data_IF_375371734713
#
_entry.id   IF_375371734713
#
_cell.length_a   1.000
_cell.length_b   1.000
_cell.length_c   1.000
_cell.angle_alpha   90.00
_cell.angle_beta   90.00
_cell.angle_gamma   90.00
#
_symmetry.space_group_name_H-M   'P 1'
#
loop_
_entity.id
_entity.type
_entity.pdbx_description
1 polymer ?
#
# COMPACT_ATOMS: atom_id res chain seq x y z
N UNK A 1 1.76 1.59 26.62
CA UNK A 1 1.12 2.13 25.21
C UNK A 1 0.82 1.04 24.73
N UNK A 2 -1.36 1.29 24.55
CA UNK A 2 -1.87 0.59 23.82
C UNK A 2 -1.95 1.35 21.80
N UNK A 3 -2.02 0.61 20.84
CA UNK A 3 -2.18 1.20 19.87
C UNK A 3 -1.10 2.36 19.24
N UNK A 4 -0.19 2.39 20.10
CA UNK A 4 1.56 2.77 18.96
C UNK A 4 1.43 1.62 17.58
N UNK A 5 1.68 2.27 16.73
CA UNK A 5 2.56 1.64 15.18
C UNK A 5 3.69 1.33 15.52
N UNK A 6 4.33 0.30 15.25
CA UNK A 6 5.56 -0.43 15.36
C UNK A 6 6.56 0.81 14.45
N UNK A 7 5.66 0.71 13.04
CA UNK A 7 6.36 1.98 11.98
C UNK A 7 5.49 2.89 11.32
N UNK A 8 5.98 3.60 10.61
CA UNK A 8 5.32 4.62 10.21
C UNK A 8 6.09 5.19 9.13
N UNK A 9 5.28 4.70 7.36
CA UNK A 9 6.01 4.66 6.34
C UNK A 9 5.50 5.64 5.76
N UNK A 10 6.00 7.33 5.49
CA UNK A 10 5.75 8.31 4.37
C UNK A 10 5.52 7.59 2.77
N UNK A 11 4.24 7.80 2.07
CA UNK A 11 4.03 8.19 0.77
C UNK A 11 3.66 8.61 0.12
N UNK A 12 4.38 9.15 -1.34
CA UNK A 12 3.76 10.60 -1.82
C UNK A 12 1.89 10.24 -2.06
N UNK A 13 1.57 9.26 -2.22
CA UNK A 13 -0.07 8.55 -2.76
C UNK A 13 -0.21 7.38 -1.93
N UNK A 14 -1.42 7.22 -1.92
CA UNK A 14 -1.91 5.91 -1.51
C UNK A 14 -3.06 4.90 -2.34
N UNK A 15 -3.13 3.94 -2.29
CA UNK A 15 -3.72 3.49 -3.82
C UNK A 15 -5.27 3.60 -3.47
N UNK A 16 -5.87 4.35 -4.78
CA UNK A 16 -7.08 4.75 -4.15
C UNK A 16 -7.70 3.98 -5.30
N UNK A 17 -9.07 3.82 -5.69
CA UNK A 17 -10.02 3.47 -6.56
C UNK A 17 -10.05 4.78 -7.30
N UNK A 18 -10.64 4.55 -8.19
CA UNK A 18 -11.48 5.38 -9.39
C UNK A 18 -12.34 6.85 -8.73
N UNK A 19 -13.05 6.35 -7.70
CA UNK A 19 -14.00 6.71 -7.03
C UNK A 19 -13.60 7.51 -5.60
N UNK A 20 -11.77 7.43 -5.62
CA UNK A 20 -11.13 7.59 -3.97
C UNK A 20 -11.15 7.18 -2.97
N UNK A 21 -11.92 5.92 -2.93
CA UNK A 21 -11.93 5.22 -1.55
C UNK A 21 -9.84 4.40 -1.57
N UNK A 22 -9.49 4.15 -0.39
CA UNK A 22 -8.62 4.04 -0.31
C UNK A 22 -8.68 2.33 -0.26
N UNK A 23 -8.16 1.46 -0.96
CA UNK A 23 -7.81 -0.18 -1.19
C UNK A 23 -6.77 -0.03 0.58
N UNK A 24 -6.94 -0.14 1.18
CA UNK A 24 -6.44 -0.43 2.28
C UNK A 24 -5.67 -2.35 2.87
N UNK A 25 -6.59 -3.01 2.04
CA UNK A 25 -6.31 -4.55 1.47
C UNK A 25 -5.52 -4.59 0.89
N UNK A 26 -4.66 -3.46 0.03
CA UNK A 26 -3.68 -3.75 -1.23
C UNK A 26 -2.14 -3.04 -0.11
N UNK A 27 -2.58 -2.27 0.63
CA UNK A 27 -1.44 -1.81 1.49
C UNK A 27 -1.32 -2.66 2.62
N UNK A 28 -1.84 -3.57 2.78
CA UNK A 28 -2.10 -5.11 4.27
C UNK A 28 -1.17 -5.90 3.25
N UNK A 29 -1.25 -6.10 1.75
CA UNK A 29 -0.45 -7.31 0.91
C UNK A 29 0.63 -6.94 0.56
N UNK A 30 0.86 -5.45 0.42
CA UNK A 30 2.51 -4.88 0.27
C UNK A 30 3.11 -5.35 1.28
N UNK A 31 2.48 -4.83 3.02
CA UNK A 31 3.32 -4.89 4.29
C UNK A 31 3.58 -6.24 4.48
N UNK A 32 2.98 -7.46 3.89
CA UNK A 32 2.79 -8.69 5.02
C UNK A 32 3.78 -9.29 3.50
N UNK A 33 4.29 -8.56 2.03
CA UNK A 33 4.97 -9.42 1.27
C UNK A 33 4.08 -10.56 0.35
N UNK A 34 2.73 -10.28 0.54
CA UNK A 34 1.95 -11.30 -0.67
C UNK A 34 1.86 -11.11 -1.95
N UNK A 35 1.29 -11.64 -2.86
CA UNK A 35 0.95 -11.45 -4.21
C UNK A 35 -0.10 -10.15 -4.28
N UNK A 36 -0.46 -9.71 -5.20
CA UNK A 36 -1.58 -8.42 -4.76
C UNK A 36 -2.93 -9.08 -5.72
N UNK A 37 -3.96 -8.99 -4.50
CA UNK A 37 -5.06 -9.31 -5.33
C UNK A 37 -5.99 -8.30 -6.29
N UNK A 38 -6.82 -8.45 -6.87
CA UNK A 38 -7.51 -7.62 -7.57
C UNK A 38 -6.80 -6.23 -7.79
N UNK A 39 -6.66 -5.65 -9.07
CA UNK A 39 -6.28 -3.85 -8.99
C UNK A 39 -6.91 -3.06 -9.72
N UNK A 40 -7.59 -3.65 -10.61
CA UNK A 40 -8.61 -3.43 -11.97
C UNK A 40 -9.05 -1.80 -11.55
N UNK A 41 -9.68 -1.64 -10.54
CA UNK A 41 -10.52 -0.69 -9.69
C UNK A 41 -9.50 0.30 -9.21
N UNK A 42 -8.36 0.20 -9.26
CA UNK A 42 -7.41 1.68 -9.04
C UNK A 42 -7.12 2.77 -10.10
N UNK A 43 -6.96 3.90 -9.30
CA UNK A 43 -7.08 4.81 -10.29
C UNK A 43 -5.99 5.06 -10.85
N UNK A 44 -4.31 4.37 -10.15
CA UNK A 44 -3.19 4.26 -10.47
C UNK A 44 -2.90 2.97 -10.19
N UNK A 45 -2.55 2.19 -10.57
CA UNK A 45 -1.69 0.78 -10.63
C UNK A 45 -0.58 0.87 -10.11
N UNK A 46 0.56 1.67 -10.83
CA UNK A 46 1.33 2.20 -10.21
C UNK A 46 2.35 2.86 -9.12
N UNK A 47 1.07 3.09 -8.42
CA UNK A 47 1.32 3.61 -6.89
C UNK A 47 1.83 2.12 -6.11
N UNK A 48 1.17 0.70 -6.20
CA UNK A 48 1.91 -0.18 -5.48
C UNK A 48 2.66 -0.86 -5.86
N UNK A 49 3.27 -0.57 -6.94
CA UNK A 49 4.82 -0.70 -7.66
C UNK A 49 5.64 -0.07 -6.82
N UNK A 50 5.67 1.01 -6.86
CA UNK A 50 6.58 2.32 -5.71
C UNK A 50 6.23 1.78 -4.65
N UNK A 51 4.93 1.39 -3.59
CA UNK A 51 4.91 1.26 -2.49
C UNK A 51 6.06 -0.31 -2.06
N UNK A 52 5.90 -1.01 -3.12
CA UNK A 52 6.42 -2.21 -2.77
C UNK A 52 7.79 -1.70 -2.66
N UNK A 53 8.93 -1.35 -3.76
CA UNK A 53 10.18 -0.28 -3.65
C UNK A 53 10.41 0.05 -2.58
N UNK A 54 9.48 1.02 -1.98
CA UNK A 54 9.88 1.69 -0.64
C UNK A 54 10.00 0.70 0.62
N UNK A 55 9.36 -0.21 0.38
CA UNK A 55 8.99 -1.25 1.38
C UNK A 55 9.79 -2.06 1.67
N UNK A 56 10.27 -2.92 0.03
CA UNK A 56 11.09 -3.84 0.27
C UNK A 56 12.96 -3.43 0.15
N UNK A 57 13.50 -2.02 -0.08
CA UNK A 57 14.84 -1.29 -0.02
C UNK A 57 14.67 -1.04 1.75
N UNK A 58 14.12 -1.55 2.64
CA UNK A 58 14.05 -1.91 4.07
C UNK A 58 14.47 -2.80 4.93
N UNK A 59 14.54 -3.75 3.71
CA UNK A 59 15.04 -5.05 4.39
C UNK A 59 16.21 -5.47 3.91
#
# INVERSE_FOLDING_TARGET
>A
AMARPDDIIFAAELPKTRSGKIMRRLLRDVAEGRALGDTTTLADPAVVDSLKEQYGDEE
#
